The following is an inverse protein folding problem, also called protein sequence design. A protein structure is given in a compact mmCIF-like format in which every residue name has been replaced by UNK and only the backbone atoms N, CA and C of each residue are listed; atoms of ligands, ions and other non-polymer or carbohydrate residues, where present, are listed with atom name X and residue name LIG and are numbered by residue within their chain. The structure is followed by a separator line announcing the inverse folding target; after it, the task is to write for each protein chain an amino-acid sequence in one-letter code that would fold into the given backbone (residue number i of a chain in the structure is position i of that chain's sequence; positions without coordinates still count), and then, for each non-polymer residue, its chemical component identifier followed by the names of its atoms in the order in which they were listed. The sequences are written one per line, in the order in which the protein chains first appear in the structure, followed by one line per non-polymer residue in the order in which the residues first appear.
data_IF_136003910683
#
_entry.id   IF_136003910683
#
_cell.length_a   1.000
_cell.length_b   1.000
_cell.length_c   1.000
_cell.angle_alpha   90.00
_cell.angle_beta   90.00
_cell.angle_gamma   90.00
#
_symmetry.space_group_name_H-M   'P 1'
#
loop_
_entity.id
_entity.type
_entity.pdbx_description
1 polymer ?
#
# COMPACT_ATOMS: atom_id res chain seq x y z
N UNK A 1 -2.22 61.67 13.84
CA UNK A 1 -1.79 61.25 14.82
C UNK A 1 -1.46 59.59 14.38
N UNK A 2 -0.35 59.61 14.45
CA UNK A 2 0.78 58.69 14.19
C UNK A 2 1.31 58.23 15.77
N UNK A 3 0.94 56.91 16.39
CA UNK A 3 1.49 56.09 17.54
C UNK A 3 2.74 55.54 17.39
N UNK A 4 3.72 56.15 17.57
CA UNK A 4 5.27 55.03 17.43
C UNK A 4 4.98 53.93 18.53
N UNK A 5 5.63 53.32 17.91
CA UNK A 5 6.20 51.85 18.91
C UNK A 5 7.14 52.42 20.05
N UNK A 6 7.01 51.79 21.14
CA UNK A 6 7.12 51.64 22.40
C UNK A 6 8.03 50.18 22.28
N UNK A 7 9.41 50.26 22.06
CA UNK A 7 10.41 48.91 22.50
C UNK A 7 10.36 48.86 23.91
N UNK A 8 10.29 47.62 24.28
CA UNK A 8 10.24 47.35 25.98
C UNK A 8 11.77 46.96 25.91
N UNK A 9 12.20 47.31 26.80
CA UNK A 9 13.21 47.00 27.04
C UNK A 9 13.75 45.69 28.23
N UNK A 10 14.84 44.52 27.63
CA UNK A 10 14.64 43.71 27.95
C UNK A 10 15.94 44.01 29.18
N UNK A 11 15.58 43.69 30.68
CA UNK A 11 16.38 43.44 31.79
C UNK A 11 17.04 42.04 31.72
N UNK A 12 18.37 41.55 30.87
CA UNK A 12 18.48 40.29 31.57
C UNK A 12 19.45 40.50 32.18
N UNK A 13 19.50 39.00 33.38
CA UNK A 13 19.94 39.37 35.13
C UNK A 13 21.69 38.73 34.89
N UNK A 14 22.61 39.85 35.15
CA UNK A 14 23.84 39.49 34.85
C UNK A 14 24.13 38.19 34.94
N UNK A 15 24.10 37.19 36.28
CA UNK A 15 24.00 35.88 36.46
C UNK A 15 23.57 34.99 34.98
N UNK A 16 22.31 35.20 34.22
CA UNK A 16 22.54 34.09 33.37
C UNK A 16 23.29 34.84 32.33
N UNK A 17 23.75 35.58 31.90
CA UNK A 17 25.34 36.43 30.92
C UNK A 17 25.81 35.64 31.39
N UNK A 18 26.54 35.13 32.81
CA UNK A 18 28.02 34.95 32.99
C UNK A 18 27.47 33.34 32.82
N UNK A 19 26.72 32.20 32.71
CA UNK A 19 26.05 31.16 33.28
C UNK A 19 26.14 31.27 31.81
N UNK A 20 25.40 31.55 30.52
CA UNK A 20 25.53 31.16 29.60
C UNK A 20 26.91 31.26 28.56
N UNK A 21 27.61 31.51 28.88
CA UNK A 21 29.58 31.27 28.44
C UNK A 21 30.24 30.43 28.98
N UNK A 22 29.36 29.89 30.12
CA UNK A 22 30.24 28.48 30.63
C UNK A 22 30.18 27.24 29.70
N UNK A 23 31.01 26.59 29.70
CA UNK A 23 30.66 25.49 28.74
C UNK A 23 30.53 24.03 29.70
N UNK A 24 29.66 23.67 30.16
CA UNK A 24 29.19 22.98 31.32
C UNK A 24 28.02 22.29 30.75
N UNK A 25 27.39 22.41 30.00
CA UNK A 25 25.74 21.92 29.47
C UNK A 25 26.33 20.49 29.01
N UNK A 26 25.89 19.25 29.53
CA UNK A 26 26.23 18.16 28.40
C UNK A 26 25.33 18.03 27.48
N UNK A 27 25.78 17.31 26.60
CA UNK A 27 25.42 17.11 25.16
C UNK A 27 25.00 15.39 25.15
N UNK A 28 23.89 14.98 24.07
CA UNK A 28 24.05 13.99 23.76
C UNK A 28 24.97 13.09 23.16
N UNK A 29 25.73 14.04 22.96
CA UNK A 29 26.80 13.83 21.85
C UNK A 29 28.42 13.07 23.16
N UNK A 30 28.78 12.40 22.97
CA UNK A 30 30.14 11.45 23.59
C UNK A 30 31.32 11.96 22.72
N UNK A 31 32.24 12.02 23.50
CA UNK A 31 33.61 11.83 23.13
C UNK A 31 34.14 10.47 23.11
N UNK A 32 35.45 10.33 22.60
CA UNK A 32 35.85 8.97 21.63
C UNK A 32 36.39 7.74 23.32
N UNK A 33 36.06 8.64 24.68
CA UNK A 33 36.57 8.13 26.08
C UNK A 33 34.63 7.62 26.49
N UNK A 34 33.71 8.33 25.66
CA UNK A 34 32.59 8.13 26.19
C UNK A 34 32.04 8.86 27.05
N UNK A 35 32.44 10.11 26.87
CA UNK A 35 31.84 11.29 27.98
C UNK A 35 31.30 12.08 27.91
N UNK A 36 30.69 12.38 27.79
CA UNK A 36 29.58 13.50 27.33
C UNK A 36 30.37 14.75 26.94
N UNK A 37 30.27 15.20 25.36
CA UNK A 37 30.66 16.63 25.29
C UNK A 37 29.79 17.77 25.75
N UNK A 38 30.63 18.72 26.43
CA UNK A 38 30.13 19.89 27.35
C UNK A 38 29.87 20.95 26.06
N UNK A 39 28.70 22.19 26.45
CA UNK A 39 29.02 22.84 25.12
C UNK A 39 28.46 24.03 26.11
N UNK A 40 28.55 25.57 25.43
CA UNK A 40 28.12 26.37 25.87
C UNK A 40 26.42 26.78 25.84
N UNK A 41 25.97 28.11 25.84
CA UNK A 41 24.15 28.46 25.87
C UNK A 41 24.80 28.88 24.59
N UNK A 42 25.54 30.15 24.23
CA UNK A 42 25.99 31.34 23.00
C UNK A 42 26.71 29.92 21.75
N UNK A 43 26.89 28.96 22.36
CA UNK A 43 27.14 27.76 20.78
C UNK A 43 26.69 27.79 19.27
N UNK A 44 27.30 28.23 18.24
CA UNK A 44 25.79 28.19 17.06
C UNK A 44 25.41 27.18 16.75
N UNK A 45 26.44 26.22 17.57
CA UNK A 45 25.92 24.52 16.81
C UNK A 45 25.05 23.56 17.70
N UNK A 46 24.64 24.36 18.97
CA UNK A 46 23.82 23.81 20.20
C UNK A 46 22.59 23.85 20.44
N UNK A 47 21.67 23.09 20.35
CA UNK A 47 20.14 23.58 20.36
C UNK A 47 19.37 22.77 21.44
N UNK A 48 18.09 23.02 22.32
CA UNK A 48 17.60 22.05 23.06
C UNK A 48 16.62 21.38 22.22
N UNK A 49 15.85 20.08 22.58
CA UNK A 49 15.31 19.19 21.40
C UNK A 49 13.94 20.41 21.52
N UNK A 50 13.28 20.13 20.45
CA UNK A 50 11.76 20.76 20.38
C UNK A 50 10.83 20.52 21.40
N UNK A 51 9.67 21.33 21.70
CA UNK A 51 8.79 20.73 22.59
C UNK A 51 7.41 20.41 21.56
N UNK A 52 6.67 19.52 21.16
CA UNK A 52 5.38 19.29 20.21
C UNK A 52 4.65 20.46 21.06
N UNK A 53 4.14 21.13 20.13
CA UNK A 53 2.78 22.60 20.33
C UNK A 53 1.81 22.37 21.57
N UNK A 54 1.38 20.77 21.57
CA UNK A 54 0.57 20.26 22.39
C UNK A 54 0.99 19.29 23.75
N UNK A 55 2.30 19.51 24.14
CA UNK A 55 2.49 18.44 24.62
C UNK A 55 3.64 19.51 25.62
N UNK A 56 4.08 18.56 26.98
CA UNK A 56 4.67 19.49 27.96
C UNK A 56 6.14 18.74 28.15
N UNK A 57 5.85 17.39 27.14
CA UNK A 57 7.32 16.78 26.95
C UNK A 57 7.88 16.97 25.53
N UNK A 58 9.23 16.74 25.71
CA UNK A 58 10.23 17.03 24.49
C UNK A 58 10.06 15.61 23.62
N UNK A 59 10.35 15.68 22.40
CA UNK A 59 10.27 15.00 21.20
C UNK A 59 11.37 13.86 22.10
N UNK A 60 11.25 12.82 21.92
CA UNK A 60 12.26 11.68 21.67
C UNK A 60 13.44 11.75 21.29
N UNK A 61 14.38 11.81 21.79
CA UNK A 61 16.13 12.38 21.39
C UNK A 61 16.11 10.88 20.03
N UNK A 62 16.71 11.83 19.19
CA UNK A 62 17.17 10.85 18.09
C UNK A 62 18.80 11.30 17.88
N UNK A 63 19.72 10.41 17.58
CA UNK A 63 21.12 10.72 17.60
C UNK A 63 20.92 11.66 15.94
N UNK A 64 21.10 12.92 15.74
CA UNK A 64 21.26 13.88 14.15
C UNK A 64 22.32 12.99 13.13
N UNK A 65 22.45 13.22 12.36
CA UNK A 65 22.82 12.37 10.96
C UNK A 65 24.04 13.64 11.01
N UNK A 66 24.20 14.66 11.07
CA UNK A 66 24.78 15.97 10.96
C UNK A 66 25.82 15.97 12.14
N UNK A 67 27.20 15.36 12.07
CA UNK A 67 27.92 15.70 12.89
C UNK A 67 28.30 16.84 13.90
N UNK A 68 27.73 17.90 13.04
CA UNK A 68 28.12 19.68 13.54
C UNK A 68 26.88 19.85 14.22
N UNK A 69 26.06 19.60 14.81
CA UNK A 69 25.04 19.83 15.28
C UNK A 69 24.32 18.62 16.53
N UNK A 70 24.63 19.72 17.95
CA UNK A 70 24.37 19.08 19.15
C UNK A 70 23.19 19.09 19.62
N UNK A 71 22.79 18.59 20.56
CA UNK A 71 21.43 18.35 21.80
C UNK A 71 22.18 18.51 22.87
N UNK A 72 21.50 19.44 23.66
CA UNK A 72 21.51 19.42 25.37
C UNK A 72 21.10 18.23 25.48
N UNK A 73 21.59 17.31 26.59
CA UNK A 73 21.13 16.37 27.51
C UNK A 73 19.97 16.96 28.41
N UNK A 74 18.98 16.76 28.18
CA UNK A 74 17.48 17.08 29.43
C UNK A 74 17.31 15.95 30.11
N UNK A 75 17.68 14.76 30.01
CA UNK A 75 17.38 13.23 30.38
C UNK A 75 17.19 13.53 32.12
N UNK A 76 17.49 14.15 33.08
CA UNK A 76 18.37 14.28 34.35
C UNK A 76 16.99 15.71 34.41
N UNK A 77 15.40 15.36 34.75
CA UNK A 77 15.10 16.10 34.94
C UNK A 77 14.78 17.33 34.68
N UNK A 78 13.10 18.23 34.79
CA UNK A 78 12.91 19.43 34.21
C UNK A 78 13.62 20.62 34.46
N UNK A 79 13.90 20.44 35.24
CA UNK A 79 15.07 21.45 36.16
C UNK A 79 15.99 21.59 35.41
N UNK A 80 16.97 20.82 34.59
CA UNK A 80 17.89 21.05 33.69
C UNK A 80 17.33 22.23 32.69
N UNK A 81 16.66 21.27 31.77
CA UNK A 81 15.58 22.15 30.74
C UNK A 81 15.25 23.72 31.14
N UNK A 82 14.51 23.79 32.07
CA UNK A 82 14.11 25.11 33.23
C UNK A 82 15.21 25.65 33.25
N UNK A 83 16.27 25.63 33.48
CA UNK A 83 17.75 26.86 33.91
C UNK A 83 18.20 26.55 32.66
N UNK A 84 18.08 25.95 31.18
CA UNK A 84 18.54 26.28 29.83
C UNK A 84 17.50 27.38 29.35
N UNK A 85 16.19 26.87 29.17
CA UNK A 85 15.30 27.77 29.23
C UNK A 85 15.60 29.46 29.53
N UNK A 86 15.87 29.42 31.47
CA UNK A 86 16.07 30.63 31.68
C UNK A 86 17.32 31.31 31.09
N UNK A 87 18.31 30.45 30.44
CA UNK A 87 19.74 31.17 30.48
C UNK A 87 19.36 31.35 28.62
N UNK A 88 18.69 31.34 28.25
CA UNK A 88 18.19 31.57 26.95
C UNK A 88 18.61 30.51 25.99
N UNK A 89 18.92 29.67 26.38
CA UNK A 89 18.92 28.03 25.14
C UNK A 89 18.26 28.61 23.88
N UNK A 90 18.65 28.14 22.84
CA UNK A 90 18.35 28.44 21.70
C UNK A 90 17.75 27.28 21.45
N UNK A 91 16.22 26.77 21.20
CA UNK A 91 14.97 26.09 20.81
C UNK A 91 15.10 25.86 19.17
N UNK A 92 15.46 24.40 18.68
CA UNK A 92 15.37 23.79 17.55
C UNK A 92 13.93 24.26 16.91
N UNK A 93 14.09 24.62 15.94
CA UNK A 93 13.03 23.97 15.02
C UNK A 93 12.39 22.99 15.15
N UNK A 94 11.13 22.27 15.20
CA UNK A 94 10.85 21.09 14.93
C UNK A 94 11.22 20.53 13.62
N UNK A 95 10.92 21.29 12.26
CA UNK A 95 11.06 21.02 11.12
C UNK A 95 12.78 20.89 10.67
N UNK A 96 13.21 21.85 11.32
CA UNK A 96 14.76 21.86 11.21
C UNK A 96 15.55 20.53 11.98
N UNK A 97 14.75 19.98 13.03
CA UNK A 97 14.96 18.91 14.02
C UNK A 97 14.59 17.82 13.36
N UNK A 98 13.76 18.00 12.45
CA UNK A 98 12.94 16.61 11.83
C UNK A 98 14.60 16.55 10.36
N UNK A 99 14.74 17.59 9.85
CA UNK A 99 15.91 17.55 8.91
C UNK A 99 17.32 17.43 9.27
N UNK A 100 17.29 17.03 10.46
CA UNK A 100 19.07 16.82 11.44
C UNK A 100 18.96 15.78 11.36
N UNK A 101 17.76 14.95 11.43
CA UNK A 101 17.97 13.58 11.75
C UNK A 101 17.34 12.71 10.55
N UNK A 102 16.10 13.00 9.93
CA UNK A 102 15.91 12.32 8.97
C UNK A 102 16.22 13.06 7.24
N UNK A 103 17.53 12.26 6.96
CA UNK A 103 17.95 12.50 5.23
C UNK A 103 17.89 11.85 4.01
N UNK A 104 17.93 12.31 3.12
CA UNK A 104 17.40 11.52 1.94
C UNK A 104 18.19 10.41 1.87
N UNK A 105 19.20 9.88 2.15
CA UNK A 105 20.11 8.16 1.87
C UNK A 105 20.40 7.19 3.11
N UNK A 106 19.13 7.89 3.76
CA UNK A 106 18.69 6.69 4.96
C UNK A 106 18.35 5.28 4.74
N UNK A 107 18.94 4.39 4.79
CA UNK A 107 18.30 3.11 4.24
C UNK A 107 17.91 2.25 5.21
N UNK A 108 18.55 2.20 6.61
CA UNK A 108 18.02 1.15 7.85
C UNK A 108 18.22 2.17 9.03
N UNK A 109 17.50 1.65 9.78
CA UNK A 109 17.84 1.83 11.31
C UNK A 109 18.68 0.84 12.10
N UNK A 110 19.48 1.14 13.27
CA UNK A 110 20.98 0.58 13.96
C UNK A 110 19.33 -0.28 14.94
N UNK A 111 19.35 -1.18 15.40
CA UNK A 111 18.87 -2.23 16.39
C UNK A 111 18.24 -1.97 17.45
N UNK A 112 19.85 -0.81 18.20
CA UNK A 112 19.70 -0.15 19.19
C UNK A 112 18.70 0.68 19.50
N UNK A 113 18.26 1.71 18.23
CA UNK A 113 17.82 2.74 17.94
C UNK A 113 16.27 2.63 17.49
N UNK A 114 15.76 1.44 16.96
CA UNK A 114 14.68 1.38 16.21
C UNK A 114 13.58 1.71 17.21
N UNK A 115 13.81 1.51 18.42
CA UNK A 115 12.37 1.51 19.14
C UNK A 115 12.30 3.08 19.62
N UNK A 116 13.73 4.46 19.81
CA UNK A 116 13.78 5.60 19.90
C UNK A 116 12.96 6.20 18.61
N UNK A 117 13.28 6.28 17.65
CA UNK A 117 12.74 5.91 16.09
C UNK A 117 11.12 5.85 16.23
N UNK A 118 11.21 5.00 16.06
CA UNK A 118 9.16 4.63 16.35
C UNK A 118 8.47 5.70 17.21
N UNK A 119 9.37 6.11 18.28
CA UNK A 119 8.84 6.43 19.32
C UNK A 119 8.63 7.90 19.00
N UNK A 120 9.53 8.65 18.09
CA UNK A 120 9.96 10.44 17.80
C UNK A 120 9.14 10.09 16.45
N UNK A 121 8.70 9.09 15.79
CA UNK A 121 8.14 9.27 14.96
C UNK A 121 6.33 9.69 14.83
N UNK A 122 6.03 8.69 15.88
CA UNK A 122 4.64 8.61 16.35
C UNK A 122 4.00 10.22 16.81
N UNK A 123 5.50 10.36 17.99
CA UNK A 123 5.50 12.13 18.43
C UNK A 123 5.44 13.29 17.20
N UNK A 124 6.17 12.72 16.22
CA UNK A 124 6.12 14.03 15.05
C UNK A 124 4.81 14.30 14.42
N UNK A 125 4.09 12.12 14.16
CA UNK A 125 3.04 12.41 13.42
C UNK A 125 1.56 13.11 14.29
N UNK A 126 1.80 13.54 15.74
CA UNK A 126 0.78 13.87 16.71
C UNK A 126 1.08 15.39 16.21
N UNK A 127 1.90 16.02 16.51
CA UNK A 127 2.08 17.87 16.37
C UNK A 127 1.65 17.82 15.10
N UNK A 128 0.28 19.06 15.28
CA UNK A 128 -0.36 19.53 14.41
C UNK A 128 -0.24 20.75 13.80
N UNK A 129 0.66 21.26 14.85
CA UNK A 129 0.97 22.99 14.47
C UNK A 129 1.85 23.20 12.83
N UNK A 130 2.06 22.69 13.24
CA UNK A 130 3.53 22.87 11.70
C UNK A 130 3.63 21.49 11.14
N UNK A 131 2.83 20.83 10.79
CA UNK A 131 2.78 19.30 10.46
C UNK A 131 3.20 19.13 8.98
N UNK A 132 2.53 20.82 8.26
CA UNK A 132 2.38 21.01 7.37
C UNK A 132 4.00 21.40 6.36
N UNK A 133 4.84 21.85 7.18
CA UNK A 133 5.89 22.17 6.38
C UNK A 133 6.59 20.29 6.64
N UNK A 134 6.54 19.76 7.66
CA UNK A 134 7.16 18.72 7.80
C UNK A 134 6.69 17.59 6.64
N UNK A 135 5.66 17.75 6.60
CA UNK A 135 4.52 16.25 5.31
C UNK A 135 5.31 17.28 4.37
N UNK A 136 5.41 18.36 3.70
CA UNK A 136 6.18 18.73 2.70
C UNK A 136 7.66 18.36 2.27
N UNK A 137 8.44 18.21 3.51
CA UNK A 137 9.56 17.55 3.46
C UNK A 137 10.00 16.17 3.42
N UNK A 138 8.44 15.29 3.75
CA UNK A 138 9.11 13.87 4.08
C UNK A 138 8.52 13.27 3.12
N UNK A 139 7.80 13.90 2.04
CA UNK A 139 6.91 13.32 1.43
C UNK A 139 7.58 12.45 0.59
N UNK A 140 8.68 12.95 -0.33
CA UNK A 140 9.58 11.95 -1.00
C UNK A 140 10.79 11.15 -0.06
N UNK A 141 10.71 11.35 0.68
CA UNK A 141 11.85 10.43 1.63
C UNK A 141 11.63 9.15 1.73
N UNK A 142 12.85 8.55 2.26
CA UNK A 142 12.67 7.51 2.59
C UNK A 142 13.30 7.44 4.21
N UNK A 143 11.74 6.90 5.16
CA UNK A 143 11.73 7.51 6.05
C UNK A 143 10.61 6.65 7.16
N UNK A 144 10.02 6.04 6.64
CA UNK A 144 9.11 5.07 7.14
C UNK A 144 9.52 3.36 7.26
N UNK A 145 10.15 2.66 8.46
CA UNK A 145 10.45 1.86 8.78
C UNK A 145 9.39 0.54 8.02
N UNK A 146 9.36 -0.56 7.19
CA UNK A 146 8.98 -1.47 7.70
C UNK A 146 8.91 -2.29 8.45
N UNK A 147 8.44 -3.34 8.26
CA UNK A 147 8.29 -4.96 9.39
C UNK A 147 9.75 -5.59 9.57
N UNK A 148 10.82 -4.87 9.08
CA UNK A 148 11.99 -5.28 8.86
C UNK A 148 12.96 -4.28 9.35
N UNK A 149 12.50 -3.36 9.71
CA UNK A 149 13.21 -1.80 9.40
C UNK A 149 14.16 -1.54 8.78
N UNK A 150 13.84 -1.91 7.34
CA UNK A 150 14.35 -0.92 6.00
C UNK A 150 13.43 0.44 6.33
N UNK A 151 13.89 1.34 5.77
CA UNK A 151 13.33 2.78 4.99
C UNK A 151 12.55 2.86 3.86
N UNK A 152 11.53 3.05 3.57
CA UNK A 152 10.51 3.33 2.46
C UNK A 152 9.99 4.43 2.79
N UNK A 153 9.60 4.84 0.77
CA UNK A 153 9.10 6.21 0.84
C UNK A 153 7.44 6.19 1.54
N UNK A 154 6.97 6.73 1.86
CA UNK A 154 5.29 6.71 2.50
C UNK A 154 4.70 5.85 1.16
N UNK A 155 4.82 6.71 -0.09
CA UNK A 155 3.88 6.24 -1.59
C UNK A 155 3.84 4.57 -2.11
N UNK A 156 5.44 4.35 -1.41
CA UNK A 156 5.80 2.90 -1.76
C UNK A 156 5.24 1.90 -0.60
N UNK A 157 4.76 2.43 0.39
CA UNK A 157 3.88 1.24 1.37
C UNK A 157 2.47 0.84 1.51
N UNK A 158 1.84 -0.36 1.47
CA UNK A 158 0.68 -0.28 1.94
C UNK A 158 0.01 -0.49 2.82
N UNK A 159 -1.38 -0.37 3.34
CA UNK A 159 -1.73 -0.78 4.47
C UNK A 159 -1.94 -1.85 4.70
N UNK A 160 -1.63 -2.67 5.81
CA UNK A 160 -1.57 -4.21 5.83
C UNK A 160 -3.22 -5.05 6.66
N UNK A 161 -3.60 -3.65 6.74
CA UNK A 161 -4.98 -3.88 7.14
C UNK A 161 -5.71 -4.08 6.27
N UNK A 162 -5.37 -3.34 4.74
CA UNK A 162 -6.55 -3.55 3.97
C UNK A 162 -6.65 -4.80 2.94
N UNK A 163 -7.54 -5.46 2.48
CA UNK A 163 -7.18 -7.08 2.41
C UNK A 163 -6.88 -7.55 0.87
N UNK A 164 -7.15 -6.72 0.37
CA UNK A 164 -6.36 -6.39 -1.36
C UNK A 164 -4.94 -6.52 -1.12
N UNK A 165 -4.41 -5.52 -0.36
CA UNK A 165 -2.81 -5.09 -0.69
C UNK A 165 -2.29 -6.68 0.31
N UNK A 166 -2.59 -7.08 1.47
CA UNK A 166 -2.28 -7.70 1.73
C UNK A 166 -2.41 -9.51 1.31
N UNK A 167 -3.18 -9.42 0.41
CA UNK A 167 -3.14 -10.87 -0.82
C UNK A 167 -2.28 -10.77 -1.30
N UNK A 168 -1.61 -9.72 -2.08
CA UNK A 168 -0.74 -9.39 -3.34
C UNK A 168 0.63 -9.32 -2.74
N UNK A 169 0.78 -8.25 -1.70
CA UNK A 169 2.03 -7.75 -1.36
C UNK A 169 3.38 -8.48 -0.19
N UNK A 170 4.36 -8.45 -0.52
CA UNK A 170 5.16 -9.27 0.69
C UNK A 170 5.16 -8.55 1.78
N UNK A 171 5.79 -8.67 3.09
CA UNK A 171 6.10 -8.39 4.57
C UNK A 171 6.94 -7.19 4.14
N UNK A 172 7.83 -6.90 3.32
CA UNK A 172 8.79 -5.80 2.85
C UNK A 172 7.96 -4.70 2.55
N UNK A 173 6.61 -4.78 2.18
CA UNK A 173 5.49 -3.68 1.76
C UNK A 173 4.69 -2.98 2.46
N UNK A 174 4.67 -3.23 3.73
CA UNK A 174 3.72 -3.18 4.51
C UNK A 174 4.54 -2.33 6.02
N UNK A 175 4.05 -1.56 6.70
CA UNK A 175 4.40 -0.29 7.75
C UNK A 175 4.96 -1.19 8.97
N UNK A 176 5.56 -0.91 9.92
CA UNK A 176 5.95 -1.50 11.52
C UNK A 176 4.53 -1.56 11.94
N UNK A 177 4.40 -2.44 12.44
CA UNK A 177 3.25 -2.98 13.54
C UNK A 177 2.96 -1.79 14.50
N UNK A 178 4.01 -1.25 14.84
CA UNK A 178 3.67 -0.15 15.51
C UNK A 178 3.35 1.36 15.30
N UNK A 179 3.62 1.56 13.48
CA UNK A 179 3.00 2.82 12.96
C UNK A 179 1.73 2.12 12.33
N UNK A 180 1.32 0.88 11.85
CA UNK A 180 -0.06 0.73 11.82
C UNK A 180 -0.64 0.54 12.57
N UNK A 181 -0.55 0.19 14.16
CA UNK A 181 -1.51 0.33 14.77
C UNK A 181 -1.96 1.49 15.52
N UNK A 182 -1.21 2.72 15.06
CA UNK A 182 -1.78 4.06 15.51
C UNK A 182 -2.46 5.03 14.49
N UNK A 183 -3.51 5.42 14.51
CA UNK A 183 -4.66 6.14 13.86
C UNK A 183 -3.87 7.24 13.45
N UNK A 184 -3.25 7.54 14.28
CA UNK A 184 -2.42 9.25 14.16
C UNK A 184 -1.45 8.87 12.66
N UNK A 185 -0.46 8.16 13.02
CA UNK A 185 0.58 7.40 12.20
C UNK A 185 -0.05 7.34 11.07
N UNK A 186 -0.94 6.79 10.88
CA UNK A 186 -1.68 6.18 9.56
C UNK A 186 -2.41 7.67 8.76
N UNK A 187 -3.32 8.32 9.50
CA UNK A 187 -3.57 9.12 9.07
C UNK A 187 -2.66 10.37 8.18
N UNK A 188 -1.61 10.84 8.78
CA UNK A 188 -0.30 11.29 8.58
C UNK A 188 0.67 10.53 6.92
N UNK A 189 0.50 9.10 7.56
CA UNK A 189 1.37 8.38 6.18
C UNK A 189 0.32 8.69 4.65
N UNK A 190 -1.30 8.39 5.30
CA UNK A 190 -1.99 8.39 4.14
C UNK A 190 -1.85 9.93 3.58
N UNK A 191 -1.68 11.21 3.97
CA UNK A 191 -1.75 12.31 3.26
C UNK A 191 -0.72 12.21 2.89
N UNK A 192 0.28 12.01 3.40
CA UNK A 192 1.91 11.75 2.01
C UNK A 192 1.76 10.21 1.32
N UNK A 193 0.72 9.98 0.98
CA UNK A 193 1.08 8.82 -0.18
C UNK A 193 1.06 7.74 0.22
N UNK A 194 1.13 7.06 2.02
CA UNK A 194 0.32 5.58 1.87
C UNK A 194 -0.62 4.93 1.12
N UNK A 195 -0.98 3.85 0.65
CA UNK A 195 -1.60 3.54 0.08
C UNK A 195 -2.55 2.35 0.76
N UNK A 196 -4.00 3.20 1.19
CA UNK A 196 -3.96 2.60 2.70
C UNK A 196 -5.91 2.28 1.72
N UNK A 197 -6.28 2.64 0.90
CA UNK A 197 -7.48 2.38 0.50
C UNK A 197 -7.10 1.46 -1.19
N UNK A 198 -8.36 0.38 -1.44
CA UNK A 198 -8.22 0.01 -2.71
C UNK A 198 -9.04 1.31 -3.63
N UNK A 199 -8.46 1.62 -5.09
CA UNK A 199 -8.73 2.11 -6.00
C UNK A 199 -8.81 1.70 -7.44
N UNK A 200 -9.20 1.83 -8.45
CA UNK A 200 -9.40 1.44 -9.69
C UNK A 200 -7.99 1.06 -10.06
N UNK A 201 -6.96 2.29 -10.22
CA UNK A 201 -5.26 2.54 -10.31
C UNK A 201 -4.94 1.63 -9.78
N UNK A 202 -5.19 1.52 -8.24
CA UNK A 202 -4.32 0.55 -7.62
C UNK A 202 -4.32 -0.95 -7.60
N UNK A 203 -6.10 -0.82 -7.73
CA UNK A 203 -6.56 -2.26 -8.35
C UNK A 203 -5.79 -2.96 -9.51
N UNK A 204 -5.54 -1.90 -10.09
CA UNK A 204 -4.49 -2.32 -11.63
C UNK A 204 -3.18 -2.62 -11.21
N UNK A 205 -2.54 -2.06 -10.36
CA UNK A 205 -1.35 -2.14 -10.36
C UNK A 205 -1.39 -3.40 -9.59
N UNK A 206 -2.50 -3.97 -8.63
CA UNK A 206 -2.54 -5.11 -8.04
C UNK A 206 -2.21 -6.77 -9.15
N UNK A 207 -3.10 -6.47 -10.07
CA UNK A 207 -3.55 -7.34 -11.68
C UNK A 207 -2.15 -6.99 -11.86
N UNK A 208 -1.12 -5.89 -12.08
CA UNK A 208 0.31 -6.35 -12.98
C UNK A 208 1.29 -6.68 -11.63
N UNK A 209 1.12 -6.78 -10.64
CA UNK A 209 1.93 -7.32 -9.40
C UNK A 209 1.97 -8.61 -9.58
N UNK A 210 0.73 -9.11 -9.46
CA UNK A 210 0.37 -10.82 -9.72
C UNK A 210 1.02 -11.63 -11.33
N UNK A 211 0.85 -10.44 -11.82
CA UNK A 211 1.31 -10.85 -13.40
C UNK A 211 2.74 -10.98 -13.45
N UNK A 212 3.43 -9.93 -12.73
CA UNK A 212 4.62 -9.78 -12.61
C UNK A 212 5.41 -11.31 -12.19
N UNK A 213 5.00 -10.94 -11.06
CA UNK A 213 5.18 -12.02 -9.55
C UNK A 213 5.47 -13.47 -10.56
N UNK A 214 4.23 -13.76 -11.64
CA UNK A 214 3.86 -15.22 -11.89
C UNK A 214 4.57 -15.57 -13.17
N UNK A 215 4.67 -14.28 -14.09
CA UNK A 215 6.16 -14.56 -15.22
C UNK A 215 7.32 -14.67 -14.48
N UNK A 216 7.91 -14.12 -13.22
CA UNK A 216 9.03 -14.34 -12.89
C UNK A 216 9.28 -15.80 -11.79
N UNK A 217 8.05 -16.36 -11.46
CA UNK A 217 8.27 -17.67 -11.32
C UNK A 217 8.72 -18.49 -11.76
N UNK A 218 7.43 -18.40 -13.27
CA UNK A 218 7.90 -19.24 -14.03
C UNK A 218 9.15 -19.16 -14.97
N UNK A 219 10.12 -18.13 -14.63
CA UNK A 219 11.26 -18.01 -15.61
C UNK A 219 12.38 -18.71 -14.79
N UNK A 220 12.26 -18.39 -13.43
CA UNK A 220 13.32 -18.62 -12.17
C UNK A 220 13.22 -20.50 -11.87
N UNK A 221 12.08 -20.69 -12.58
CA UNK A 221 11.25 -22.20 -12.15
C UNK A 221 11.60 -22.60 -10.65
N UNK A 222 10.64 -21.84 -9.95
CA UNK A 222 10.29 -21.30 -8.64
C UNK A 222 9.48 -22.79 -8.19
N UNK A 223 9.36 -23.10 -6.85
CA UNK A 223 8.34 -24.24 -6.14
C UNK A 223 6.98 -24.12 -6.46
N UNK A 224 6.74 -25.30 -6.48
CA UNK A 224 5.52 -25.25 -7.11
C UNK A 224 4.51 -24.59 -5.62
N UNK A 225 4.85 -24.48 -4.25
CA UNK A 225 4.41 -23.96 -3.57
C UNK A 225 4.46 -22.13 -3.63
N UNK A 226 5.74 -21.57 -4.12
CA UNK A 226 5.15 -20.27 -4.40
C UNK A 226 4.29 -20.29 -5.95
N UNK A 227 4.17 -20.92 -6.56
CA UNK A 227 3.32 -20.73 -8.03
C UNK A 227 1.87 -20.86 -7.22
N UNK A 228 1.42 -21.95 -6.24
CA UNK A 228 0.27 -22.29 -5.79
C UNK A 228 -0.15 -20.68 -4.87
N UNK A 229 0.96 -19.82 -4.16
CA UNK A 229 0.76 -18.87 -3.10
C UNK A 229 -0.23 -17.65 -4.11
N UNK A 230 0.67 -17.61 -5.23
CA UNK A 230 0.42 -16.67 -6.50
C UNK A 230 -0.69 -16.61 -6.88
N UNK A 231 -1.34 -17.82 -7.02
CA UNK A 231 -2.07 -18.51 -7.68
C UNK A 231 -3.32 -17.87 -6.76
N UNK A 232 -3.35 -18.33 -5.23
CA UNK A 232 -4.27 -18.49 -4.13
C UNK A 232 -4.40 -16.49 -4.76
N UNK A 233 -3.93 -15.50 -4.58
CA UNK A 233 -3.93 -14.33 -4.36
C UNK A 233 -4.41 -13.50 -5.55
N UNK A 234 -3.87 -14.47 -6.73
CA UNK A 234 -5.23 -14.32 -7.98
C UNK A 234 -6.43 -14.28 -7.87
N UNK A 235 -7.09 -15.56 -6.85
CA UNK A 235 -8.17 -16.08 -7.00
C UNK A 235 -8.95 -14.87 -5.94
N UNK A 236 -8.03 -14.16 -4.96
CA UNK A 236 -8.47 -13.65 -3.45
C UNK A 236 -8.93 -11.81 -4.56
N UNK A 237 -7.58 -11.71 -4.94
CA UNK A 237 -7.95 -10.47 -6.11
C UNK A 237 -9.60 -10.93 -6.84
N UNK A 238 -9.88 -11.85 -7.56
CA UNK A 238 -10.67 -11.89 -8.45
C UNK A 238 -11.94 -11.75 -7.92
N UNK A 239 -12.13 -12.17 -6.63
CA UNK A 239 -13.23 -12.37 -5.30
C UNK A 239 -13.59 -10.55 -4.83
N UNK A 240 -12.38 -10.20 -4.42
CA UNK A 240 -12.63 -8.95 -4.24
C UNK A 240 -12.93 -8.01 -5.03
N UNK A 241 -12.77 -8.32 -6.59
CA UNK A 241 -13.40 -7.41 -7.57
C UNK A 241 -14.92 -7.19 -8.01
N UNK A 242 -15.18 -8.77 -7.29
CA UNK A 242 -16.67 -8.58 -7.41
C UNK A 242 -17.39 -8.31 -6.17
N UNK A 243 -16.97 -8.11 -5.33
CA UNK A 243 -17.16 -7.91 -3.82
C UNK A 243 -17.09 -6.28 -3.42
N UNK A 244 -16.70 -5.63 -4.54
CA UNK A 244 -16.43 -4.26 -4.84
C UNK A 244 -16.79 -3.51 -5.60
N UNK A 245 -18.11 -3.84 -6.09
CA UNK A 245 -19.25 -3.49 -7.09
C UNK A 245 -19.09 -1.90 -7.51
N UNK A 246 -18.21 -1.12 -6.31
CA UNK A 246 -18.03 0.48 -6.01
C UNK A 246 -16.78 0.75 -6.92
N UNK A 247 -15.86 0.30 -7.36
CA UNK A 247 -14.94 0.33 -7.66
C UNK A 247 -15.09 0.48 -9.70
N UNK A 248 -15.02 2.02 -9.92
CA UNK A 248 -15.88 2.36 -11.35
C UNK A 248 -14.71 2.90 -12.65
N UNK A 249 -14.22 2.17 -12.98
CA UNK A 249 -13.00 1.80 -13.79
C UNK A 249 -13.87 2.47 -14.91
N UNK A 250 -12.71 3.76 -15.67
CA UNK A 250 -13.05 4.85 -16.81
C UNK A 250 -12.71 3.26 -17.92
N UNK A 251 -13.01 3.91 -18.96
CA UNK A 251 -12.88 2.91 -20.30
C UNK A 251 -11.11 2.89 -20.62
N UNK A 252 -10.19 3.56 -19.96
CA UNK A 252 -8.77 3.38 -20.33
C UNK A 252 -8.35 2.81 -19.46
N UNK A 253 -9.00 2.56 -18.28
CA UNK A 253 -8.30 1.89 -17.21
C UNK A 253 -9.01 0.20 -17.33
N UNK A 254 -10.25 0.20 -17.86
CA UNK A 254 -10.80 -1.12 -18.55
C UNK A 254 -10.04 -1.43 -19.30
N UNK A 255 -9.28 -0.74 -20.32
CA UNK A 255 -8.40 -1.16 -21.62
C UNK A 255 -7.13 -1.64 -21.10
N UNK A 256 -6.92 -0.98 -19.90
CA UNK A 256 -5.29 -1.69 -18.73
C UNK A 256 -6.13 -2.90 -18.59
N UNK A 257 -6.79 -3.11 -17.73
CA UNK A 257 -7.36 -4.03 -17.11
C UNK A 257 -7.35 -5.31 -17.64
N UNK A 258 -8.13 -5.47 -18.63
CA UNK A 258 -8.66 -6.63 -19.92
C UNK A 258 -7.65 -7.16 -20.17
N UNK A 259 -6.04 -6.53 -20.21
CA UNK A 259 -5.08 -7.42 -21.11
C UNK A 259 -4.16 -7.74 -19.97
N UNK A 260 -4.22 -7.78 -19.24
CA UNK A 260 -3.21 -8.09 -17.89
C UNK A 260 -3.75 -9.40 -17.41
N UNK A 261 -2.59 -10.31 -17.56
CA UNK A 261 -2.75 -11.85 -16.69
C UNK A 261 -2.35 -12.02 -15.81
N UNK A 262 -3.56 -12.19 -15.10
CA UNK A 262 -3.75 -12.46 -13.97
C UNK A 262 -4.74 -13.13 -13.53
N UNK A 263 -5.99 -13.67 -14.31
CA UNK A 263 -6.57 -14.94 -13.65
C UNK A 263 -6.83 -15.74 -13.76
N UNK A 264 -6.53 -17.07 -12.50
CA UNK A 264 -6.34 -18.48 -12.92
C UNK A 264 -7.20 -18.97 -13.65
N UNK A 265 -6.53 -19.68 -14.44
CA UNK A 265 -6.65 -20.97 -15.20
C UNK A 265 -6.79 -21.94 -14.64
N UNK A 266 -8.42 -22.76 -13.67
CA UNK A 266 -7.86 -23.51 -13.25
C UNK A 266 -9.06 -24.94 -14.22
N UNK A 267 -8.58 -26.24 -14.89
CA UNK A 267 -9.06 -27.36 -15.01
C UNK A 267 -10.17 -27.53 -13.97
N UNK A 268 -11.04 -27.35 -13.82
CA UNK A 268 -12.58 -27.52 -12.77
C UNK A 268 -12.54 -29.23 -13.28
N UNK A 269 -12.44 -29.83 -11.98
CA UNK A 269 -12.82 -30.76 -12.39
C UNK A 269 -14.25 -31.13 -11.71
N UNK A 270 -14.87 -30.79 -11.21
CA UNK A 270 -16.28 -30.64 -10.47
C UNK A 270 -17.34 -28.97 -10.47
N UNK A 271 -17.34 -28.66 -11.48
CA UNK A 271 -17.86 -26.93 -11.23
C UNK A 271 -19.37 -27.96 -11.95
N UNK A 272 -20.48 -27.91 -11.86
CA UNK A 272 -22.08 -28.72 -12.55
C UNK A 272 -22.05 -27.77 -14.13
N UNK A 273 -21.01 -27.01 -14.73
CA UNK A 273 -21.26 -26.43 -16.11
C UNK A 273 -20.12 -27.13 -17.08
N UNK A 274 -20.19 -28.19 -16.88
CA UNK A 274 -19.38 -28.97 -18.54
C UNK A 274 -19.67 -28.61 -20.12
N UNK A 275 -20.03 -27.77 -20.57
CA UNK A 275 -20.09 -26.92 -21.37
C UNK A 275 -18.90 -25.90 -21.55
N UNK A 276 -18.76 -24.65 -20.34
CA UNK A 276 -18.13 -24.06 -19.82
C UNK A 276 -16.67 -24.35 -19.83
N UNK A 277 -16.50 -25.69 -19.12
CA UNK A 277 -14.94 -26.45 -18.86
C UNK A 277 -14.33 -26.52 -20.37
N UNK A 278 -15.12 -26.69 -21.11
CA UNK A 278 -15.04 -27.51 -22.54
C UNK A 278 -14.36 -25.99 -23.73
N UNK A 279 -15.26 -25.13 -23.48
CA UNK A 279 -14.84 -23.73 -24.47
C UNK A 279 -13.61 -23.45 -23.74
N UNK A 280 -13.30 -23.72 -22.27
CA UNK A 280 -11.95 -23.29 -21.93
C UNK A 280 -11.06 -23.99 -21.55
N UNK A 281 -10.89 -25.40 -21.96
CA UNK A 281 -9.96 -26.26 -22.23
C UNK A 281 -9.55 -26.22 -23.42
N UNK A 282 -10.04 -25.91 -24.58
CA UNK A 282 -9.03 -24.71 -25.75
C UNK A 282 -8.04 -24.11 -25.23
N UNK A 283 -8.36 -23.33 -24.47
CA UNK A 283 -7.48 -22.12 -24.06
C UNK A 283 -5.68 -22.83 -23.18
N UNK A 284 -6.44 -24.08 -22.58
CA UNK A 284 -5.48 -24.75 -22.57
C UNK A 284 -4.45 -25.59 -23.28
N UNK A 285 -4.34 -24.73 -24.15
CA UNK A 285 -2.81 -25.56 -24.61
C UNK A 285 -1.98 -25.60 -24.00
N UNK A 286 -1.44 -26.94 -24.31
CA UNK A 286 -0.59 -27.71 -23.45
C UNK A 286 -0.78 -28.46 -22.05
N UNK A 287 -0.41 -29.55 -22.68
CA UNK A 287 0.12 -30.35 -20.93
C UNK A 287 -0.31 -30.94 -19.74
N UNK A 288 0.11 -31.93 -19.34
CA UNK A 288 -0.01 -31.52 -17.50
C UNK A 288 0.76 -31.08 -16.73
N UNK A 289 1.17 -29.71 -17.61
CA UNK A 289 2.14 -28.48 -16.39
C UNK A 289 1.01 -27.09 -16.19
N UNK A 290 -0.39 -27.88 -16.73
CA UNK A 290 -1.53 -26.33 -16.99
C UNK A 290 -2.00 -25.94 -15.97
N UNK A 291 -2.05 -26.82 -14.44
CA UNK A 291 -2.55 -26.41 -13.73
C UNK A 291 -2.49 -25.12 -12.99
N UNK A 292 -1.21 -24.07 -13.39
CA UNK A 292 -1.28 -22.76 -12.40
C UNK A 292 -1.17 -21.72 -13.82
N UNK A 293 -1.89 -21.91 -14.65
CA UNK A 293 -1.54 -20.68 -15.60
C UNK A 293 -2.63 -19.56 -15.11
N UNK A 294 -2.08 -17.79 -15.74
CA UNK A 294 -3.37 -17.24 -15.66
C UNK A 294 -3.51 -16.28 -16.75
N UNK A 295 -4.45 -15.95 -17.04
CA UNK A 295 -4.70 -15.35 -18.48
C UNK A 295 -5.48 -13.90 -17.87
N UNK A 296 -5.41 -13.36 -19.22
CA UNK A 296 -6.28 -11.95 -19.33
C UNK A 296 -7.68 -12.01 -19.54
N UNK A 297 -8.36 -11.37 -19.08
CA UNK A 297 -10.00 -10.99 -19.43
C UNK A 297 -10.42 -11.51 -20.34
N UNK A 298 -9.60 -10.41 -21.87
CA UNK A 298 -9.95 -10.82 -22.84
C UNK A 298 -9.77 -11.55 -24.19
N UNK A 299 -8.58 -12.40 -23.35
CA UNK A 299 -8.65 -13.88 -23.91
C UNK A 299 -9.74 -15.02 -23.31
N UNK A 300 -10.52 -14.48 -21.99
CA UNK A 300 -11.25 -15.43 -21.39
C UNK A 300 -12.65 -14.99 -21.37
N UNK A 301 -12.94 -14.53 -22.59
CA UNK A 301 -14.07 -13.70 -23.17
C UNK A 301 -14.21 -14.10 -24.48
N UNK A 302 -14.60 -15.35 -24.70
CA UNK A 302 -15.10 -15.33 -26.04
C UNK A 302 -15.82 -14.28 -27.15
N UNK A 303 -15.89 -13.71 -27.94
CA UNK A 303 -15.82 -12.53 -28.71
C UNK A 303 -17.30 -12.19 -28.99
N UNK A 304 -18.53 -13.01 -28.85
CA UNK A 304 -19.89 -12.76 -28.66
C UNK A 304 -20.36 -12.90 -27.45
N UNK A 305 -19.70 -13.21 -26.48
CA UNK A 305 -20.01 -12.53 -25.31
C UNK A 305 -19.30 -12.13 -24.17
N UNK A 306 -18.75 -11.21 -24.55
CA UNK A 306 -17.87 -10.51 -24.00
C UNK A 306 -18.70 -9.55 -22.76
N UNK A 307 -20.12 -8.85 -23.20
CA UNK A 307 -21.22 -8.64 -22.52
C UNK A 307 -21.79 -9.35 -21.47
N UNK A 308 -21.49 -10.57 -20.98
CA UNK A 308 -21.60 -12.07 -20.28
C UNK A 308 -20.67 -12.58 -19.58
N UNK A 309 -19.68 -12.31 -19.97
CA UNK A 309 -18.63 -13.31 -19.15
C UNK A 309 -17.97 -13.02 -18.10
N UNK A 310 -18.35 -11.05 -17.95
CA UNK A 310 -18.09 -10.33 -16.58
C UNK A 310 -18.30 -10.56 -15.40
N UNK A 311 -19.75 -11.14 -15.25
CA UNK A 311 -20.57 -11.68 -13.89
C UNK A 311 -20.53 -12.99 -13.40
N UNK A 312 -19.29 -13.64 -13.87
CA UNK A 312 -19.10 -15.00 -13.41
C UNK A 312 -18.30 -15.63 -12.31
N UNK A 313 -18.84 -14.76 -11.05
CA UNK A 313 -18.24 -15.66 -9.82
C UNK A 313 -17.92 -16.97 -9.83
N UNK A 314 -19.25 -17.74 -10.26
CA UNK A 314 -19.55 -18.70 -10.25
C UNK A 314 -18.53 -19.71 -10.80
N UNK A 315 -17.59 -19.44 -11.36
CA UNK A 315 -16.16 -20.20 -12.13
C UNK A 315 -15.29 -20.46 -11.05
N UNK A 316 -15.29 -19.65 -9.67
CA UNK A 316 -14.15 -20.02 -8.99
C UNK A 316 -13.82 -21.17 -7.84
N UNK A 317 -14.40 -21.99 -8.11
CA UNK A 317 -14.62 -23.39 -6.98
C UNK A 317 -15.78 -23.41 -6.33
N UNK A 318 -16.34 -22.74 -6.03
CA UNK A 318 -18.01 -22.65 -5.10
C UNK A 318 -19.25 -21.59 -5.49
N UNK A 319 -20.52 -22.10 -5.59
CA UNK A 319 -21.51 -21.05 -5.66
C UNK A 319 -20.57 -19.69 -5.12
N UNK A 320 -21.37 -18.40 -5.87
CA UNK A 320 -21.04 -17.55 -5.00
C UNK A 320 -22.03 -17.31 -3.42
N UNK A 321 -21.79 -16.83 -2.65
CA UNK A 321 -21.78 -16.70 -1.05
C UNK A 321 -23.21 -15.92 -1.80
N UNK A 322 -24.12 -16.86 -0.85
CA UNK A 322 -25.65 -15.95 -0.72
C UNK A 322 -25.89 -14.58 -0.60
N UNK A 323 -25.03 -14.02 0.37
CA UNK A 323 -24.83 -12.56 0.74
C UNK A 323 -24.17 -12.17 -0.96
N UNK A 324 -23.28 -12.09 -1.88
CA UNK A 324 -23.25 -11.72 -3.01
C UNK A 324 -24.52 -12.11 -4.20
N UNK A 325 -25.37 -13.23 -4.08
CA UNK A 325 -26.47 -13.08 -5.00
C UNK A 325 -27.43 -12.27 -4.55
N UNK A 326 -27.57 -11.66 -3.31
CA UNK A 326 -28.54 -11.17 -3.10
C UNK A 326 -28.85 -9.92 -3.19
N UNK A 327 -27.32 -9.22 -3.48
CA UNK A 327 -27.11 -7.82 -3.56
C UNK A 327 -27.38 -7.25 -5.08
N UNK A 328 -27.34 -8.32 -6.09
CA UNK A 328 -27.82 -8.71 -7.54
C UNK A 328 -29.67 -8.91 -8.03
N UNK A 329 -30.01 -9.31 -7.01
CA UNK A 329 -31.66 -9.53 -7.30
C UNK A 329 -31.92 -8.09 -6.97
N UNK A 330 -31.76 -7.04 -5.97
CA UNK A 330 -32.05 -5.48 -5.44
C UNK A 330 -31.76 -4.72 -6.96
N UNK A 331 -30.69 -4.98 -7.62
CA UNK A 331 -30.66 -4.26 -8.81
C UNK A 331 -31.50 -4.72 -9.90
N UNK A 332 -32.14 -4.24 -10.55
CA UNK A 332 -32.93 -4.72 -11.46
C UNK A 332 -32.52 -5.41 -13.25
N UNK A 333 -31.79 -5.56 -12.93
CA UNK A 333 -30.36 -5.86 -14.09
C UNK A 333 -30.18 -7.25 -13.54
N UNK A 334 -30.48 -8.52 -13.41
CA UNK A 334 -30.18 -9.94 -12.55
C UNK A 334 -28.23 -10.10 -13.61
N UNK A 335 -28.01 -10.11 -12.46
CA UNK A 335 -26.67 -11.09 -12.86
C UNK A 335 -26.86 -12.47 -13.48
N UNK A 336 -25.85 -12.32 -15.05
CA UNK A 336 -26.08 -13.46 -15.92
C UNK A 336 -26.57 -14.19 -16.31
N UNK A 337 -28.56 -13.89 -16.09
CA UNK A 337 -29.30 -14.48 -16.57
C UNK A 337 -30.02 -13.65 -18.34
N UNK A 338 -29.36 -14.63 -19.59
CA UNK A 338 -29.34 -13.93 -20.46
C UNK A 338 -30.75 -13.65 -20.92
N UNK A 339 -31.07 -12.02 -21.69
CA UNK A 339 -32.61 -12.20 -21.99
C UNK A 339 -33.45 -12.86 -22.99
N UNK A 340 -34.50 -13.43 -22.75
CA UNK A 340 -35.25 -13.94 -23.92
C UNK A 340 -34.66 -13.59 -25.60
N UNK A 341 -34.39 -12.07 -25.55
CA UNK A 341 -34.03 -12.05 -26.98
C UNK A 341 -32.59 -12.48 -26.77
N UNK A 342 -31.77 -12.10 -25.86
CA UNK A 342 -30.22 -13.10 -26.07
C UNK A 342 -30.12 -14.04 -26.74
N UNK A 343 -30.79 -15.14 -25.81
CA UNK A 343 -30.86 -16.79 -26.26
C UNK A 343 -31.53 -16.76 -27.48
N UNK A 344 -32.54 -16.28 -27.68
CA UNK A 344 -33.38 -16.32 -28.88
C UNK A 344 -31.99 -15.89 -30.36
N UNK A 345 -31.47 -15.26 -30.27
CA UNK A 345 -30.03 -14.54 -31.04
C UNK A 345 -29.49 -15.71 -30.89
N UNK A 346 -28.62 -16.31 -30.17
CA UNK A 346 -27.77 -17.13 -29.48
C UNK A 346 -28.05 -18.80 -30.14
N UNK A 347 -29.67 -18.99 -30.31
CA UNK A 347 -30.16 -20.11 -30.81
C UNK A 347 -29.81 -19.79 -32.15
N UNK A 348 -30.62 -18.88 -32.81
CA UNK A 348 -30.28 -18.42 -34.31
C UNK A 348 -28.83 -18.42 -34.75
N UNK A 349 -28.28 -17.86 -33.98
CA UNK A 349 -26.46 -18.22 -34.55
C UNK A 349 -25.82 -19.63 -33.75
N UNK A 350 -26.66 -20.59 -33.45
CA UNK A 350 -26.19 -21.58 -33.42
C UNK A 350 -26.66 -22.36 -34.90
N UNK A 351 -27.81 -22.39 -34.87
CA UNK A 351 -28.23 -23.09 -36.08
C UNK A 351 -27.64 -22.55 -37.63
N UNK A 352 -26.94 -21.64 -37.35
CA UNK A 352 -26.81 -20.67 -38.73
C UNK A 352 -25.17 -21.24 -39.28
N UNK A 353 -25.19 -22.05 -37.59
CA UNK A 353 -23.57 -22.11 -37.80
C UNK A 353 -23.20 -23.26 -37.79
N UNK A 354 -24.53 -24.00 -37.05
CA UNK A 354 -24.82 -25.51 -37.12
C UNK A 354 -24.94 -26.24 -38.67
N UNK A 355 -25.67 -25.44 -38.80
CA UNK A 355 -26.83 -25.26 -40.75
C UNK A 355 -25.76 -25.65 -41.71
N UNK A 356 -24.26 -25.02 -41.34
CA UNK A 356 -23.54 -24.51 -42.50
C UNK A 356 -22.41 -25.71 -42.11
N UNK A 357 -22.12 -26.28 -41.18
CA UNK A 357 -21.49 -27.77 -40.88
C UNK A 357 -21.54 -28.13 -42.29
N UNK A 358 -20.53 -29.08 -42.22
CA UNK A 358 -20.56 -30.26 -43.22
C UNK A 358 -20.52 -31.43 -42.26
N UNK A 359 -20.56 -31.26 -41.26
CA UNK A 359 -20.72 -32.51 -40.32
C UNK A 359 -22.24 -32.72 -39.88
N UNK A 360 -23.11 -31.90 -40.01
CA UNK A 360 -24.58 -32.05 -39.76
C UNK A 360 -25.03 -32.20 -41.16
N UNK A 361 -24.59 -32.16 -42.20
CA UNK A 361 -24.92 -32.83 -43.85
C UNK A 361 -24.71 -34.16 -43.36
N UNK A 362 -23.58 -34.77 -43.34
CA UNK A 362 -23.16 -36.25 -42.99
C UNK A 362 -24.25 -36.81 -41.70
N UNK A 363 -24.56 -35.81 -40.70
CA UNK A 363 -25.80 -36.73 -39.67
C UNK A 363 -27.02 -36.40 -40.36
N UNK A 364 -27.60 -35.83 -41.12
CA UNK A 364 -28.91 -35.22 -41.76
C UNK A 364 -29.01 -36.62 -42.47
N UNK A 365 -27.57 -37.21 -43.45
CA UNK A 365 -28.10 -37.59 -44.32
C UNK A 365 -28.08 -39.32 -44.08
N UNK A 366 -27.67 -39.72 -42.73
CA UNK A 366 -27.27 -40.64 -42.01
C UNK A 366 -28.46 -40.81 -40.89
N UNK A 367 -29.74 -39.84 -40.81
CA UNK A 367 -30.63 -39.62 -40.22
C UNK A 367 -31.86 -39.86 -41.46
N UNK A 368 -31.50 -39.75 -42.65
CA UNK A 368 -32.60 -39.86 -43.78
C UNK A 368 -32.53 -41.30 -44.07
N UNK A 369 -31.09 -42.11 -44.06
CA UNK A 369 -30.99 -43.59 -44.17
C UNK A 369 -32.19 -44.64 -43.07
N UNK A 370 -31.94 -44.41 -42.22
CA UNK A 370 -32.47 -44.62 -41.10
C UNK A 370 -33.78 -44.36 -40.45
N UNK A 371 -34.81 -43.70 -41.34
CA UNK A 371 -35.94 -43.56 -41.41
C UNK A 371 -36.93 -44.21 -42.43
N UNK A 372 -35.99 -44.80 -43.53
CA UNK A 372 -36.73 -45.56 -44.48
C UNK A 372 -35.78 -47.09 -45.01
N UNK A 373 -35.07 -47.63 -43.59
CA UNK A 373 -35.39 -49.17 -44.15
C UNK A 373 -35.63 -49.65 -42.56
#
# INVERSE_FOLDING_TARGET
MSLQSTTSGGYTYPLANEISRLPIWPTYTEDSDGNPICKSIVDPDTYLIPKPSNSRKEFTFYPPKNKNVYYYNTTNINKIRSLLDFANAKDRDELEYVRDIIISDMESIPSNLQESYLKLLTEIFLDSAKIYGVKDYLKDLKFVPNKHFKLICARDLYDQNHQLFKFIYDDDRFLHNRLQDNSNSLNFLKEIGLKADANEYLFIRCAEEIATKFEKSKENKDSLSNLRNIKNSAKKMVFYFYDHSELKFTEEEWNELVNIKFIPITKFKFGPNKFLNDLYSRYSRYGESSDYELECFKNMCHPKYVSLVWTQLAFFEDEPPEEILKKYEDFEIPLGIPTIPTIIDHLKAIQSTVSKSNDWKELGELGGRLLFD
#
